data_IF_841200700445
#
_entry.id   IF_841200700445
#
_cell.length_a   1.000
_cell.length_b   1.000
_cell.length_c   1.000
_cell.angle_alpha   90.00
_cell.angle_beta   90.00
_cell.angle_gamma   90.00
#
_symmetry.space_group_name_H-M   'P 1'
#
loop_
_entity.id
_entity.type
_entity.pdbx_description
1 polymer ?
#
# COMPACT_ATOMS: atom_id res chain seq x y z
N UNK A 1 -26.05 29.77 49.67
CA UNK A 1 -24.98 28.82 49.52
C UNK A 1 -25.30 27.86 47.61
N UNK A 2 -24.91 28.64 47.03
CA UNK A 2 -24.82 28.05 45.66
C UNK A 2 -23.81 26.66 45.16
N UNK A 3 -24.27 25.64 45.06
CA UNK A 3 -23.19 24.55 44.68
C UNK A 3 -22.90 24.43 43.12
N UNK A 4 -21.95 25.44 43.03
CA UNK A 4 -21.05 25.24 41.05
C UNK A 4 -20.81 23.82 40.94
N UNK A 5 -21.60 22.96 40.16
CA UNK A 5 -21.44 21.94 39.28
C UNK A 5 -20.24 21.93 38.40
N UNK A 6 -19.22 21.80 38.44
CA UNK A 6 -18.30 21.77 37.51
C UNK A 6 -18.47 20.08 36.50
N UNK A 7 -19.25 20.68 35.33
CA UNK A 7 -18.97 19.70 34.37
C UNK A 7 -17.99 19.40 33.96
N UNK A 8 -17.19 17.99 33.94
CA UNK A 8 -15.81 17.86 33.51
C UNK A 8 -16.42 17.35 32.40
N UNK A 9 -16.16 18.12 31.14
CA UNK A 9 -16.74 17.50 29.50
C UNK A 9 -15.26 16.50 29.41
N UNK A 10 -15.62 15.63 28.98
CA UNK A 10 -14.52 14.48 28.72
C UNK A 10 -14.36 14.67 27.34
N UNK A 11 -13.46 15.25 26.93
CA UNK A 11 -12.58 15.49 25.28
C UNK A 11 -12.68 13.91 24.58
N UNK A 12 -13.40 13.48 24.16
CA UNK A 12 -14.24 12.56 23.15
C UNK A 12 -13.02 13.30 21.81
N UNK A 13 -11.61 12.59 22.27
CA UNK A 13 -10.72 12.28 21.05
C UNK A 13 -11.13 11.46 19.77
N UNK A 14 -11.56 11.93 18.70
CA UNK A 14 -11.97 11.11 17.56
C UNK A 14 -11.11 10.22 17.64
N UNK A 15 -11.46 8.47 18.05
CA UNK A 15 -10.89 7.39 18.10
C UNK A 15 -10.71 7.08 16.29
N UNK A 16 -9.60 7.99 15.88
CA UNK A 16 -8.47 7.71 13.90
C UNK A 16 -8.53 6.19 14.06
N UNK A 17 -9.77 5.96 13.14
CA UNK A 17 -9.60 4.46 12.80
C UNK A 17 -8.29 3.82 11.80
N UNK A 18 -7.69 3.29 12.64
CA UNK A 18 -6.54 2.42 12.43
C UNK A 18 -6.77 2.17 10.79
N UNK A 19 -5.68 2.98 10.04
CA UNK A 19 -6.21 2.95 8.44
C UNK A 19 -5.05 2.14 8.28
N UNK A 20 -4.96 1.56 7.47
CA UNK A 20 -4.72 -0.18 6.61
C UNK A 20 -4.14 0.82 5.62
N UNK A 21 -2.63 0.48 4.97
CA UNK A 21 -1.81 0.60 3.66
C UNK A 21 -1.54 -0.69 2.84
N UNK A 22 -2.28 -1.06 2.07
CA UNK A 22 -1.61 -2.05 1.04
C UNK A 22 -0.25 -1.35 0.19
N UNK A 23 0.87 -2.15 -0.14
CA UNK A 23 1.95 -2.15 -0.77
C UNK A 23 2.34 -2.89 -0.95
N UNK A 24 2.53 -2.67 -2.73
CA UNK A 24 2.75 -3.57 -3.85
C UNK A 24 4.11 -2.84 -4.24
N UNK A 25 4.73 -4.49 -4.25
CA UNK A 25 6.18 -3.83 -4.63
C UNK A 25 7.01 -5.25 -4.97
N UNK A 26 8.37 -5.13 -5.78
CA UNK A 26 8.95 -6.18 -6.31
C UNK A 26 9.55 -7.15 -4.98
N UNK A 27 9.47 -8.49 -5.59
CA UNK A 27 9.77 -10.03 -4.77
C UNK A 27 11.22 -9.74 -5.29
N UNK A 28 11.61 -9.18 -6.32
CA UNK A 28 12.96 -9.28 -7.27
C UNK A 28 14.07 -9.44 -6.42
N UNK A 29 14.74 -10.57 -6.42
CA UNK A 29 16.03 -10.14 -5.19
C UNK A 29 17.67 -9.50 -6.20
N UNK A 30 17.45 -9.13 -7.51
CA UNK A 30 18.33 -8.90 -8.23
C UNK A 30 18.25 -6.96 -8.51
N UNK A 31 16.95 -6.24 -7.53
CA UNK A 31 17.15 -5.31 -8.07
C UNK A 31 18.01 -4.49 -7.16
N UNK A 32 18.27 -3.30 -7.90
CA UNK A 32 19.33 -2.06 -7.36
C UNK A 32 18.70 -1.51 -5.43
N UNK A 33 19.88 -1.87 -4.69
CA UNK A 33 19.51 -1.58 -3.45
C UNK A 33 18.49 -0.84 -3.07
N UNK A 34 18.91 0.69 -3.57
CA UNK A 34 17.84 1.47 -3.74
C UNK A 34 16.49 1.27 -3.60
N UNK A 35 15.77 0.94 -4.33
CA UNK A 35 14.76 0.28 -4.15
C UNK A 35 14.01 -0.42 -2.73
N UNK A 36 15.00 -1.00 -2.65
CA UNK A 36 15.26 -2.05 -1.03
C UNK A 36 14.94 -0.99 -0.32
N UNK A 37 16.25 0.24 -0.09
CA UNK A 37 15.65 0.89 0.86
C UNK A 37 14.40 1.95 0.99
N UNK A 38 14.21 2.49 -0.61
CA UNK A 38 13.25 3.05 -0.45
C UNK A 38 11.60 2.54 -0.10
N UNK A 39 11.75 0.51 0.09
CA UNK A 39 10.11 0.21 0.65
C UNK A 39 10.74 -0.25 2.07
N UNK A 40 11.67 0.17 2.86
CA UNK A 40 12.14 -0.10 4.31
C UNK A 40 11.66 1.18 4.72
N UNK A 41 11.77 2.53 4.33
CA UNK A 41 11.53 3.78 4.32
C UNK A 41 9.55 3.90 3.91
N UNK A 42 9.62 3.86 3.22
CA UNK A 42 7.87 3.36 3.19
C UNK A 42 7.02 2.74 4.26
N UNK A 43 7.83 1.52 5.22
CA UNK A 43 7.26 0.69 6.06
C UNK A 43 7.27 1.70 7.18
N UNK A 44 8.29 2.32 7.10
CA UNK A 44 8.79 2.80 8.62
C UNK A 44 7.59 4.04 8.75
N UNK A 45 7.55 5.03 7.49
CA UNK A 45 6.15 6.42 7.55
C UNK A 45 4.80 5.91 7.80
N UNK A 46 4.85 4.05 7.07
CA UNK A 46 3.15 3.72 7.18
C UNK A 46 2.79 3.72 9.05
N UNK A 47 4.10 3.09 10.00
CA UNK A 47 4.14 2.81 10.87
C UNK A 47 4.01 4.02 11.83
N UNK A 48 5.15 5.20 11.32
CA UNK A 48 5.14 6.24 12.18
C UNK A 48 3.92 7.35 11.83
N UNK A 49 3.20 7.10 11.26
CA UNK A 49 1.82 7.41 11.00
C UNK A 49 0.49 7.21 11.93
N UNK A 50 1.25 6.05 12.42
CA UNK A 50 -0.06 4.80 13.33
C UNK A 50 -1.02 4.34 12.29
N UNK A 51 -0.36 3.98 11.13
CA UNK A 51 -1.70 3.12 10.34
C UNK A 51 -0.90 1.28 10.10
N UNK A 52 -1.59 0.29 9.92
CA UNK A 52 -1.17 -0.78 9.26
C UNK A 52 -0.69 -1.37 8.28
N UNK A 53 0.37 -1.77 7.82
CA UNK A 53 1.11 -2.31 6.53
C UNK A 53 0.57 -3.28 6.21
N UNK A 54 -0.71 -3.89 5.07
CA UNK A 54 -1.11 -4.81 4.31
C UNK A 54 0.02 -4.96 3.18
N UNK A 55 0.68 -6.23 3.04
CA UNK A 55 1.42 -6.98 2.83
C UNK A 55 1.30 -8.74 1.52
N UNK A 56 1.59 -8.57 1.03
CA UNK A 56 1.96 -9.71 0.20
C UNK A 56 2.47 -11.16 0.93
N UNK A 57 2.74 -10.88 2.18
CA UNK A 57 3.00 -11.50 2.88
C UNK A 57 4.48 -12.41 2.96
N UNK A 58 5.34 -12.29 1.81
CA UNK A 58 6.48 -12.37 1.39
C UNK A 58 7.87 -11.47 2.02
N UNK A 59 9.25 -12.30 2.76
CA UNK A 59 10.23 -11.83 3.19
C UNK A 59 11.59 -11.46 2.01
N UNK A 60 11.47 -11.58 1.14
CA UNK A 60 12.54 -10.88 0.09
C UNK A 60 12.46 -9.98 -0.41
N UNK A 61 13.71 -8.95 -0.62
CA UNK A 61 13.78 -7.80 -1.31
C UNK A 61 12.86 -7.02 -0.98
N UNK A 62 11.99 -5.73 -1.63
CA UNK A 62 11.28 -5.02 -1.51
C UNK A 62 10.15 -5.33 -0.22
N UNK A 63 9.33 -6.56 -0.43
CA UNK A 63 8.57 -7.38 0.19
C UNK A 63 8.86 -7.65 1.71
N UNK A 64 10.02 -7.52 2.18
CA UNK A 64 10.59 -8.08 3.45
C UNK A 64 10.96 -6.81 4.15
N UNK A 65 11.57 -6.04 3.04
CA UNK A 65 12.25 -4.59 3.56
C UNK A 65 10.95 -3.93 4.00
N UNK A 66 9.84 -3.14 3.19
CA UNK A 66 8.85 -2.73 3.73
C UNK A 66 8.09 -3.47 5.13
N UNK A 67 7.79 -4.49 5.57
CA UNK A 67 7.37 -5.28 6.47
C UNK A 67 8.56 -4.89 7.52
N UNK A 68 9.65 -4.86 7.40
CA UNK A 68 11.00 -4.20 8.62
C UNK A 68 11.03 -3.18 8.43
N UNK A 69 10.83 -2.78 7.60
CA UNK A 69 10.63 -0.85 8.18
C UNK A 69 9.43 -0.67 8.70
N UNK A 70 7.99 -1.19 8.91
CA UNK A 70 7.13 -1.25 9.32
C UNK A 70 7.38 -0.97 10.65
N UNK A 71 7.85 -2.75 11.05
CA UNK A 71 8.18 -3.23 12.52
C UNK A 71 9.57 -2.28 13.17
N UNK A 72 10.14 -1.65 12.72
CA UNK A 72 11.28 -1.20 13.07
C UNK A 72 10.86 0.31 14.22
N UNK A 73 9.68 0.62 13.09
CA UNK A 73 8.75 2.11 13.95
C UNK A 73 7.72 1.48 15.23
N UNK A 74 7.86 0.00 15.14
CA UNK A 74 6.70 -0.67 16.13
C UNK A 74 5.06 -0.86 15.53
N UNK A 75 4.92 -0.53 14.21
CA UNK A 75 4.02 -0.55 13.32
C UNK A 75 3.23 -2.36 13.26
N UNK A 76 2.44 -2.08 12.70
CA UNK A 76 1.73 -2.89 12.90
C UNK A 76 1.70 -3.96 11.13
N UNK A 77 2.04 -5.23 11.20
CA UNK A 77 2.61 -5.64 9.72
C UNK A 77 1.64 -6.99 9.23
N UNK A 78 0.55 -7.33 8.42
CA UNK A 78 -0.32 -8.05 8.15
C UNK A 78 0.07 -8.47 6.32
N UNK A 79 0.28 -9.59 6.72
CA UNK A 79 1.37 -10.41 5.36
C UNK A 79 -0.14 -11.33 4.68
N UNK A 80 -0.52 -11.16 3.17
CA UNK A 80 -1.59 -12.11 3.21
C UNK A 80 -0.80 -13.16 1.87
N UNK A 81 -0.66 -14.52 1.94
CA UNK A 81 0.53 -15.46 1.27
C UNK A 81 -0.73 -16.75 0.77
N UNK A 82 -0.29 -17.45 -0.67
CA UNK A 82 -1.14 -18.36 -0.97
C UNK A 82 -0.11 -19.73 -0.23
N UNK A 83 -0.91 -20.64 0.06
CA UNK A 83 0.41 -21.43 0.76
C UNK A 83 0.78 -22.20 -0.13
N UNK A 84 0.94 -22.24 -1.44
CA UNK A 84 2.05 -22.79 -2.21
C UNK A 84 3.21 -21.56 -2.20
N UNK A 85 3.18 -20.48 -1.50
CA UNK A 85 4.50 -19.86 -1.61
C UNK A 85 4.60 -19.87 -0.06
N UNK A 86 4.12 -20.44 0.78
CA UNK A 86 4.77 -20.94 2.12
C UNK A 86 5.61 -21.79 1.70
N UNK A 87 5.03 -23.12 1.12
CA UNK A 87 5.57 -24.37 1.01
C UNK A 87 6.87 -24.16 0.26
N UNK A 88 7.19 -23.12 -0.01
CA UNK A 88 8.56 -22.55 -0.71
C UNK A 88 9.20 -21.58 -0.11
N UNK A 89 9.03 -21.44 1.58
CA UNK A 89 9.74 -20.78 2.13
C UNK A 89 9.69 -19.08 1.74
N UNK A 90 8.77 -18.60 1.04
CA UNK A 90 8.72 -16.91 0.48
C UNK A 90 8.22 -16.18 2.15
N UNK A 91 7.58 -16.58 2.96
CA UNK A 91 6.44 -16.05 4.02
C UNK A 91 7.50 -15.30 4.93
N UNK A 92 6.80 -14.22 4.96
CA UNK A 92 7.27 -13.42 6.48
C UNK A 92 6.85 -14.05 7.49
N UNK A 93 7.14 -15.03 8.09
CA UNK A 93 7.01 -15.32 9.58
C UNK A 93 6.83 -14.28 10.87
N UNK A 94 8.10 -13.70 10.87
CA UNK A 94 8.11 -12.24 11.63
C UNK A 94 6.99 -10.94 11.51
N UNK A 95 5.65 -11.35 10.40
CA UNK A 95 4.69 -10.51 10.56
C UNK A 95 3.92 -10.84 11.58
N UNK A 96 2.91 -9.80 12.50
CA UNK A 96 1.94 -9.68 13.07
C UNK A 96 0.63 -10.38 13.06
N UNK A 97 0.66 -10.60 11.41
CA UNK A 97 -0.29 -11.18 11.32
C UNK A 97 -0.24 -11.81 9.87
N UNK A 98 0.10 -13.27 9.71
CA UNK A 98 0.19 -13.78 8.41
C UNK A 98 -1.31 -14.96 7.95
N UNK A 99 -1.98 -14.37 6.65
CA UNK A 99 -3.27 -14.72 6.73
C UNK A 99 -2.65 -15.94 5.74
N UNK A 100 -2.97 -16.65 5.31
CA UNK A 100 -2.50 -17.77 4.40
C UNK A 100 -3.77 -18.35 3.84
N UNK A 101 -3.69 -17.82 2.24
CA UNK A 101 -4.88 -18.40 1.24
C UNK A 101 -4.76 -19.45 0.10
N UNK A 102 -5.47 -19.80 -0.30
CA UNK A 102 -6.17 -20.77 -1.04
C UNK A 102 -5.16 -20.82 -2.70
N UNK A 103 -5.16 -19.62 -3.30
CA UNK A 103 -4.85 -18.64 -4.73
C UNK A 103 -4.34 -17.33 -4.70
N UNK A 104 -4.03 -17.10 -5.31
CA UNK A 104 -3.68 -15.50 -5.87
C UNK A 104 -4.97 -15.08 -6.15
N UNK A 105 -5.50 -15.01 -6.56
CA UNK A 105 -6.93 -14.36 -6.63
C UNK A 105 -7.27 -13.71 -5.43
N UNK A 106 -7.56 -14.97 -4.28
CA UNK A 106 -8.15 -15.03 -2.88
C UNK A 106 -7.19 -14.17 -2.10
N UNK A 107 -5.68 -14.65 -1.90
CA UNK A 107 -4.71 -13.02 -1.67
C UNK A 107 -5.10 -11.61 -2.33
N UNK A 108 -5.77 -11.09 -3.54
CA UNK A 108 -5.57 -10.06 -4.09
C UNK A 108 -6.86 -9.50 -3.63
N UNK A 109 -7.74 -10.33 -3.39
CA UNK A 109 -9.26 -9.59 -3.14
C UNK A 109 -9.11 -9.35 -1.43
N UNK A 110 -8.60 -10.54 -0.53
CA UNK A 110 -8.28 -10.07 0.95
C UNK A 110 -7.18 -8.83 0.73
N UNK A 111 -6.15 -8.90 -0.05
CA UNK A 111 -5.88 -7.34 0.05
C UNK A 111 -6.72 -6.13 0.04
N UNK A 112 -7.16 -6.43 -1.17
CA UNK A 112 -8.49 -5.17 -1.44
C UNK A 112 -9.36 -5.17 -0.40
N UNK A 113 -10.31 -6.27 0.28
CA UNK A 113 -10.79 -5.92 1.42
C UNK A 113 -10.50 -5.30 2.95
N UNK A 114 -9.25 -5.82 3.00
CA UNK A 114 -8.28 -5.16 3.96
C UNK A 114 -7.68 -3.63 4.25
N UNK A 115 -7.72 -3.17 2.79
CA UNK A 115 -6.98 -1.95 2.60
C UNK A 115 -7.42 -0.73 2.73
N UNK A 116 -7.54 0.14 3.12
CA UNK A 116 -8.25 1.66 3.08
C UNK A 116 -7.45 2.33 1.90
N UNK A 117 -6.33 2.11 1.40
CA UNK A 117 -5.52 2.89 0.74
C UNK A 117 -4.19 1.99 0.11
N UNK A 118 -3.95 2.08 -1.43
CA UNK A 118 -2.78 1.35 -1.81
C UNK A 118 -1.76 2.34 -2.33
N UNK A 119 -0.59 1.85 -2.07
CA UNK A 119 0.48 2.90 -2.40
C UNK A 119 1.65 1.64 -3.50
N UNK A 120 1.99 1.87 -4.83
CA UNK A 120 2.96 0.89 -5.09
C UNK A 120 4.05 1.46 -5.62
N UNK A 121 5.26 0.48 -5.19
CA UNK A 121 6.80 1.08 -5.95
C UNK A 121 7.12 0.61 -6.83
N UNK A 122 8.04 0.75 -7.51
CA UNK A 122 8.72 0.12 -8.51
C UNK A 122 9.09 -1.29 -8.43
N UNK A 123 8.56 -2.21 -9.75
CA UNK A 123 8.22 -3.19 -9.80
C UNK A 123 7.82 -4.16 -11.24
N UNK A 124 7.88 -4.97 -11.25
CA UNK A 124 7.70 -5.95 -12.64
C UNK A 124 6.29 -6.05 -12.52
N UNK A 125 6.06 -7.04 -13.23
CA UNK A 125 4.98 -7.32 -14.29
C UNK A 125 4.12 -7.93 -12.98
N UNK A 126 3.76 -8.83 -11.95
CA UNK A 126 2.90 -8.76 -10.91
C UNK A 126 2.69 -7.69 -9.95
N UNK A 127 3.68 -6.39 -9.84
CA UNK A 127 3.17 -5.33 -9.36
C UNK A 127 2.41 -4.48 -9.89
N UNK A 128 2.84 -4.52 -11.46
CA UNK A 128 1.76 -4.27 -12.28
C UNK A 128 0.51 -4.71 -12.57
N UNK A 129 0.41 -5.93 -12.57
CA UNK A 129 -1.16 -6.72 -12.16
C UNK A 129 -2.00 -5.90 -10.93
N UNK A 130 -1.41 -6.04 -10.21
CA UNK A 130 -2.28 -5.79 -8.70
C UNK A 130 -2.40 -4.31 -8.43
N UNK A 131 -1.56 -3.48 -9.55
CA UNK A 131 -2.18 -1.73 -9.39
C UNK A 131 -2.90 -1.34 -10.78
N UNK A 132 -2.69 -2.46 -11.66
CA UNK A 132 -3.76 -2.28 -12.68
C UNK A 132 -5.01 -2.39 -12.07
N UNK A 133 -5.38 -4.08 -11.42
CA UNK A 133 -6.61 -4.27 -10.67
C UNK A 133 -7.20 -3.31 -9.63
N UNK A 134 -6.51 -2.68 -8.94
CA UNK A 134 -6.89 -1.70 -8.57
C UNK A 134 -7.20 -0.28 -9.11
N UNK A 135 -6.39 0.04 -9.84
CA UNK A 135 -6.91 1.14 -10.80
C UNK A 135 -8.05 1.01 -11.57
N UNK A 136 -8.44 -0.08 -12.00
CA UNK A 136 -9.62 -0.07 -12.67
C UNK A 136 -10.71 -0.30 -11.94
N UNK A 137 -10.69 -1.16 -10.73
CA UNK A 137 -11.52 -1.35 -9.82
C UNK A 137 -12.39 0.05 -9.12
N UNK A 138 -11.23 1.10 -9.44
CA UNK A 138 -11.78 2.78 -8.72
C UNK A 138 -12.29 3.02 -9.92
N UNK A 139 -11.57 3.16 -11.12
CA UNK A 139 -12.64 3.65 -12.51
C UNK A 139 -13.97 3.00 -12.36
N UNK A 140 -14.06 2.01 -12.08
CA UNK A 140 -15.63 1.11 -12.03
C UNK A 140 -16.14 1.25 -10.93
N UNK A 141 -15.93 2.14 -10.52
CA UNK A 141 -16.82 2.38 -8.88
C UNK A 141 -16.72 1.62 -7.72
N UNK A 142 -16.24 0.46 -7.81
CA UNK A 142 -16.15 -1.15 -6.90
C UNK A 142 -15.41 -0.32 -5.77
N UNK A 143 -14.19 0.52 -5.89
CA UNK A 143 -13.99 1.45 -4.71
C UNK A 143 -13.85 2.97 -4.63
N UNK A 144 -13.35 3.48 -3.71
CA UNK A 144 -13.01 4.77 -3.85
C UNK A 144 -11.39 5.02 -3.16
N UNK A 145 -11.03 3.84 -2.24
CA UNK A 145 -9.60 3.66 -1.53
C UNK A 145 -8.67 4.77 -2.77
N UNK A 146 -7.88 5.75 -1.66
CA UNK A 146 -7.15 5.96 -2.95
C UNK A 146 -5.85 5.17 -3.32
N UNK A 147 -5.27 5.58 -4.54
CA UNK A 147 -4.45 4.79 -5.62
C UNK A 147 -3.05 5.46 -5.25
N UNK A 148 -2.35 5.08 -4.83
CA UNK A 148 -0.53 6.12 -4.91
C UNK A 148 0.43 5.32 -5.95
N UNK A 149 0.99 5.89 -6.69
CA UNK A 149 2.35 5.25 -7.15
C UNK A 149 3.89 6.42 -6.48
N UNK A 150 4.34 5.46 -6.18
CA UNK A 150 5.65 6.11 -5.35
C UNK A 150 6.61 5.72 -6.19
N UNK A 151 7.23 6.63 -6.97
CA UNK A 151 8.30 6.59 -8.00
C UNK A 151 9.49 7.47 -8.18
N UNK A 152 9.96 8.06 -6.77
CA UNK A 152 11.25 8.73 -6.68
C UNK A 152 11.86 8.58 -8.11
N UNK A 153 12.28 7.52 -8.67
CA UNK A 153 13.42 7.33 -9.79
C UNK A 153 13.10 7.31 -10.80
N UNK A 154 11.30 7.49 -11.09
CA UNK A 154 11.05 7.80 -12.84
C UNK A 154 10.98 6.06 -13.08
N UNK A 155 11.05 5.37 -12.91
CA UNK A 155 11.06 3.90 -13.30
C UNK A 155 9.69 3.73 -14.41
N UNK A 156 8.46 4.22 -14.03
CA UNK A 156 7.23 4.76 -14.38
C UNK A 156 6.83 5.22 -15.10
N UNK A 157 8.14 6.60 -15.59
CA UNK A 157 7.48 7.23 -16.42
C UNK A 157 7.49 6.53 -17.83
N UNK A 158 7.99 5.60 -18.29
CA UNK A 158 7.04 4.80 -19.70
C UNK A 158 5.71 4.48 -19.44
N UNK A 159 5.45 3.80 -18.67
CA UNK A 159 3.83 3.71 -17.87
C UNK A 159 2.88 5.14 -18.35
N UNK A 160 3.22 6.14 -17.44
CA UNK A 160 2.81 7.09 -17.74
C UNK A 160 2.49 7.32 -19.26
N UNK A 161 3.41 7.65 -19.91
CA UNK A 161 3.51 7.51 -21.26
C UNK A 161 2.82 7.05 -22.37
N UNK A 162 2.80 5.29 -21.98
CA UNK A 162 1.73 4.68 -22.74
C UNK A 162 0.56 4.36 -22.34
N UNK A 163 0.01 4.87 -20.98
CA UNK A 163 -1.12 5.44 -20.49
C UNK A 163 -1.76 6.78 -21.68
N UNK A 164 -0.90 7.89 -21.23
CA UNK A 164 -1.29 9.02 -22.12
C UNK A 164 -1.51 8.60 -23.36
N UNK A 165 -0.67 8.00 -24.60
CA UNK A 165 -0.81 7.53 -25.58
C UNK A 165 -2.07 6.58 -25.69
N UNK A 166 -2.75 5.84 -24.72
CA UNK A 166 -3.48 5.17 -24.94
C UNK A 166 -4.96 5.87 -24.69
N UNK A 167 -4.92 7.61 -24.32
CA UNK A 167 -5.99 8.48 -23.74
C UNK A 167 -5.99 9.17 -25.07
N UNK A 168 -5.00 9.17 -26.06
CA UNK A 168 -5.10 10.15 -27.16
C UNK A 168 -5.67 9.35 -28.70
N UNK A 169 -5.96 7.84 -28.53
CA UNK A 169 -6.52 6.92 -29.34
C UNK A 169 -7.94 6.46 -28.45
N UNK A 170 -8.66 7.41 -27.48
CA UNK A 170 -9.71 6.63 -26.85
C UNK A 170 -9.63 5.34 -26.73
N UNK A 171 -8.69 4.56 -25.93
CA UNK A 171 -8.34 3.46 -25.07
C UNK A 171 -8.92 3.49 -23.82
N UNK A 172 -8.19 4.56 -23.18
CA UNK A 172 -8.40 5.01 -21.89
C UNK A 172 -9.36 6.41 -22.01
N UNK A 173 -10.05 6.62 -21.00
CA UNK A 173 -11.26 7.91 -21.13
C UNK A 173 -10.49 8.80 -20.49
N UNK A 174 -11.10 9.73 -20.70
CA UNK A 174 -10.44 11.28 -20.23
C UNK A 174 -10.83 11.00 -18.57
N UNK A 175 -10.05 11.52 -17.47
CA UNK A 175 -10.44 11.69 -16.34
C UNK A 175 -9.45 9.73 -15.54
N UNK A 176 -9.20 9.14 -15.75
CA UNK A 176 -8.70 7.66 -15.21
C UNK A 176 -7.76 8.01 -15.48
N UNK A 177 -6.44 8.99 -15.44
CA UNK A 177 -5.54 9.28 -14.57
C UNK A 177 -5.33 9.71 -13.94
N UNK A 178 -6.26 11.11 -13.52
CA UNK A 178 -6.80 11.35 -12.41
C UNK A 178 -7.17 10.59 -11.39
N UNK A 179 -7.20 9.12 -11.34
CA UNK A 179 -7.32 8.89 -10.39
C UNK A 179 -6.46 8.06 -9.78
N UNK A 180 -5.10 8.08 -10.23
CA UNK A 180 -4.10 7.64 -9.33
C UNK A 180 -3.19 9.21 -9.06
N UNK A 181 -2.70 9.18 -7.72
CA UNK A 181 -1.86 9.91 -6.87
C UNK A 181 -0.17 9.57 -7.48
N UNK A 182 0.46 10.22 -7.69
CA UNK A 182 2.21 10.45 -7.98
C UNK A 182 2.71 11.12 -6.79
N UNK A 183 3.67 10.20 -6.19
CA UNK A 183 4.32 10.48 -4.96
C UNK A 183 5.88 10.22 -5.33
N UNK A 184 6.50 11.36 -4.79
CA UNK A 184 8.33 11.07 -5.29
C UNK A 184 8.86 11.03 -3.52
N UNK A 185 8.10 11.00 -2.82
CA UNK A 185 8.82 10.64 -0.80
C UNK A 185 7.72 9.97 -0.53
N UNK A 186 8.30 8.83 0.47
CA UNK A 186 7.33 7.77 1.58
C UNK A 186 6.23 8.76 1.97
N UNK A 187 6.98 10.22 2.78
CA UNK A 187 5.68 11.42 3.63
C UNK A 187 4.68 11.37 2.51
N UNK A 188 5.01 12.16 1.12
CA UNK A 188 3.88 12.53 0.22
C UNK A 188 3.25 11.35 -0.14
N UNK A 189 3.57 10.06 -0.34
CA UNK A 189 2.87 8.97 -0.49
C UNK A 189 2.02 8.42 0.43
N UNK A 190 2.14 8.87 1.69
CA UNK A 190 1.67 8.48 2.74
C UNK A 190 0.23 9.71 3.30
N UNK A 191 0.82 10.90 2.88
CA UNK A 191 0.00 12.06 3.67
C UNK A 191 -1.62 11.90 1.97
N UNK A 192 -0.90 11.47 0.70
CA UNK A 192 -2.09 10.93 0.07
C UNK A 192 -2.81 9.95 0.14
N UNK A 193 -2.43 9.05 0.77
CA UNK A 193 -2.97 7.65 1.05
C UNK A 193 -4.35 8.29 2.39
N UNK A 194 -3.82 9.39 3.04
CA UNK A 194 -4.92 10.33 4.14
C UNK A 194 -5.76 11.15 3.42
N UNK A 195 -5.40 11.54 2.30
CA UNK A 195 -6.13 12.57 0.76
C UNK A 195 -5.49 13.97 2.20
N UNK A 196 -4.62 14.06 1.67
CA UNK A 196 -3.83 15.02 2.51
C UNK A 196 -3.00 16.01 1.23
#
# INVERSE_FOLDING_TARGET
MAMSERRHALSLTPILSLMRIAVFCSSSPTIDTKFIDLAFELGAEIASQGSELVSGGGHISAMGAISRGARSKGGKTIGIIPQKLVDIEFADHDSDELIVVDSMRTRKAKIEDLADAFITLPGGLGTLEELFEIWVGRYLEFHKKPVIILDPYGIYEPLHALVEHLETHNFVKPGMRDLIYWATSPEDAVAKAFGR
#
